data_IF_118504917545
#
_entry.id   IF_118504917545
#
_cell.length_a   1.000
_cell.length_b   1.000
_cell.length_c   1.000
_cell.angle_alpha   90.00
_cell.angle_beta   90.00
_cell.angle_gamma   90.00
#
_symmetry.space_group_name_H-M   'P 1'
#
loop_
_entity.id
_entity.type
_entity.pdbx_description
1 polymer ?
#
# COMPACT_ATOMS: atom_id res chain seq x y z
N UNK A 1 11.77 0.24 2.19
CA UNK A 1 10.37 0.94 1.06
C UNK A 1 10.79 0.83 -0.38
N UNK A 2 11.76 1.60 -1.15
CA UNK A 2 12.11 1.61 -2.69
C UNK A 2 12.04 0.42 -2.78
N UNK A 3 12.72 -1.00 -2.18
CA UNK A 3 12.67 -1.81 -3.16
C UNK A 3 11.16 -2.82 -3.44
N UNK A 4 10.43 -2.21 -2.16
CA UNK A 4 8.75 -3.02 -1.70
C UNK A 4 8.07 -2.18 -3.15
N UNK A 5 8.66 -0.95 -3.39
CA UNK A 5 7.94 -0.32 -4.54
C UNK A 5 8.32 0.02 -5.92
N UNK A 6 9.35 -0.79 -5.88
CA UNK A 6 9.85 -1.15 -7.19
C UNK A 6 9.39 -2.75 -7.59
N UNK A 7 9.34 -3.81 -6.76
CA UNK A 7 8.83 -4.95 -6.95
C UNK A 7 7.15 -4.99 -7.24
N UNK A 8 6.46 -3.53 -6.27
CA UNK A 8 4.83 -3.30 -6.90
C UNK A 8 4.61 -2.98 -8.39
N UNK A 9 5.59 -2.28 -9.11
CA UNK A 9 5.56 -1.96 -10.30
C UNK A 9 5.53 -2.73 -11.03
N UNK A 10 6.63 -4.08 -10.99
CA UNK A 10 6.73 -5.17 -12.39
C UNK A 10 5.03 -5.96 -11.44
N UNK A 11 4.47 -5.59 -10.72
CA UNK A 11 3.34 -6.61 -10.37
C UNK A 11 1.73 -5.81 -11.83
N UNK A 12 1.27 -6.77 -11.61
CA UNK A 12 -0.08 -6.65 -12.50
C UNK A 12 -1.33 -6.29 -11.92
N UNK A 13 -1.14 -6.66 -10.72
CA UNK A 13 -2.32 -6.09 -9.72
C UNK A 13 -3.25 -7.15 -9.56
N UNK A 14 -3.04 -8.06 -9.70
CA UNK A 14 -4.35 -9.16 -9.09
C UNK A 14 -4.58 -9.14 -7.32
N UNK A 15 -5.26 -9.92 -7.27
CA UNK A 15 -5.67 -10.19 -5.72
C UNK A 15 -3.89 -10.17 -5.11
N UNK A 16 -3.27 -11.42 -5.65
CA UNK A 16 -2.54 -12.07 -4.78
C UNK A 16 -1.40 -10.52 -5.06
N UNK A 17 -1.42 -10.17 -5.52
CA UNK A 17 -0.12 -8.71 -5.40
C UNK A 17 -0.21 -8.33 -3.89
N UNK A 18 -1.86 -7.65 -4.00
CA UNK A 18 -2.00 -7.27 -2.31
C UNK A 18 -1.67 -7.56 -1.03
N UNK A 19 -1.80 -9.43 -1.06
CA UNK A 19 -1.68 -9.90 0.08
C UNK A 19 -0.14 -10.44 -0.33
N UNK A 20 0.86 -10.87 -1.16
CA UNK A 20 2.15 -10.61 -0.86
C UNK A 20 3.15 -8.72 -1.31
N UNK A 21 2.34 -8.44 -1.17
CA UNK A 21 2.75 -6.56 -0.77
C UNK A 21 2.39 -6.55 0.74
N UNK A 22 1.31 -7.22 1.49
CA UNK A 22 1.09 -6.82 2.88
C UNK A 22 1.72 -7.67 3.67
N UNK A 23 2.48 -8.99 3.25
CA UNK A 23 3.71 -9.70 3.82
C UNK A 23 4.79 -9.17 3.65
N UNK A 24 4.88 -8.77 2.69
CA UNK A 24 6.29 -8.04 2.19
C UNK A 24 6.64 -6.51 3.01
N UNK A 25 5.49 -5.98 3.19
CA UNK A 25 5.33 -4.54 3.92
C UNK A 25 5.44 -5.17 5.55
N UNK A 26 4.99 -5.94 5.95
CA UNK A 26 4.66 -6.70 7.75
C UNK A 26 6.16 -6.81 7.80
N UNK A 27 6.99 -7.61 6.86
CA UNK A 27 8.37 -7.96 7.16
C UNK A 27 9.56 -6.69 7.55
N UNK A 28 9.19 -6.23 6.59
CA UNK A 28 10.22 -4.74 6.46
C UNK A 28 9.88 -3.49 7.46
N UNK A 29 8.08 -3.66 7.65
CA UNK A 29 8.10 -2.78 8.89
C UNK A 29 8.79 -3.29 10.43
N UNK A 30 9.51 -4.66 10.44
CA UNK A 30 10.17 -5.22 11.89
C UNK A 30 11.64 -4.78 11.44
N UNK A 31 12.28 -4.76 9.97
CA UNK A 31 13.62 -4.44 9.88
C UNK A 31 13.63 -2.70 9.94
N UNK A 32 12.69 -2.24 9.45
CA UNK A 32 12.87 -0.43 9.21
C UNK A 32 11.42 0.28 10.65
N UNK A 33 12.64 0.08 11.63
CA UNK A 33 11.78 1.05 12.79
C UNK A 33 10.73 2.70 12.72
N UNK A 34 11.94 3.36 11.49
CA UNK A 34 11.34 4.64 11.53
C UNK A 34 10.41 4.79 10.46
N UNK A 35 10.07 3.83 9.80
CA UNK A 35 9.05 3.95 8.77
C UNK A 35 7.78 2.70 8.50
N UNK A 36 8.25 1.69 10.18
CA UNK A 36 7.16 0.90 10.96
C UNK A 36 5.77 1.41 10.56
N UNK A 37 5.31 2.38 10.88
CA UNK A 37 4.19 2.53 11.03
C UNK A 37 3.54 3.09 9.88
N UNK A 38 4.19 3.47 8.65
CA UNK A 38 3.76 3.85 7.33
C UNK A 38 3.65 2.54 7.01
N UNK A 39 4.34 1.70 6.64
CA UNK A 39 4.33 0.41 5.96
C UNK A 39 3.42 -0.54 6.41
N UNK A 40 3.05 -0.59 8.38
CA UNK A 40 2.03 -1.15 8.40
C UNK A 40 0.75 -1.00 8.02
N UNK A 41 0.56 0.55 7.70
CA UNK A 41 -0.93 0.98 7.41
C UNK A 41 -0.66 0.83 5.92
N UNK A 42 0.17 0.77 5.54
CA UNK A 42 0.24 0.72 4.24
C UNK A 42 -0.30 -1.06 3.38
N UNK A 43 0.20 -1.64 4.21
CA UNK A 43 0.04 -3.40 4.21
C UNK A 43 -1.09 -3.47 4.57
N UNK A 44 -2.01 -2.68 5.72
CA UNK A 44 -3.27 -3.01 6.04
C UNK A 44 -4.01 -2.76 4.98
N UNK A 45 -3.93 -1.29 3.58
CA UNK A 45 -4.68 -1.13 3.16
C UNK A 45 -4.70 -1.92 2.24
N UNK A 46 -4.02 -3.03 1.74
CA UNK A 46 -3.54 -3.98 1.17
C UNK A 46 -3.96 -5.37 1.10
N UNK A 47 -4.13 -5.73 2.81
CA UNK A 47 -5.31 -7.03 3.32
C UNK A 47 -6.59 -6.45 3.45
N UNK A 48 -6.97 -5.17 3.36
CA UNK A 48 -8.44 -4.88 2.86
C UNK A 48 -9.31 -5.16 1.99
N UNK A 49 -8.26 -4.55 0.85
CA UNK A 49 -8.07 -4.89 -0.61
C UNK A 49 -8.42 -6.48 -0.77
N UNK A 50 -7.77 -7.09 -0.40
CA UNK A 50 -7.54 -9.29 -0.48
C UNK A 50 -9.12 -9.33 0.15
N UNK A 51 -9.51 -8.81 1.66
CA UNK A 51 -10.38 -9.25 1.90
C UNK A 51 -11.88 -8.70 1.54
N UNK A 52 -12.08 -8.02 0.74
CA UNK A 52 -12.62 -7.13 -0.02
C UNK A 52 -13.17 -8.18 -1.08
N UNK A 53 -12.30 -8.46 -1.19
CA UNK A 53 -12.69 -9.52 -2.96
C UNK A 53 -12.43 -10.91 -2.49
N UNK A 54 -12.26 -11.45 -1.01
CA UNK A 54 -12.22 -12.98 -0.92
C UNK A 54 -13.71 -13.74 -1.18
N UNK A 55 -13.47 -15.16 -2.19
CA UNK A 55 -14.64 -15.47 -2.77
C UNK A 55 -15.25 -14.74 -3.97
N UNK A 56 -14.62 -13.65 -4.66
CA UNK A 56 -15.33 -12.71 -5.87
C UNK A 56 -14.70 -12.48 -6.79
N UNK A 57 -14.24 -12.68 -8.04
CA UNK A 57 -13.21 -12.54 -8.86
C UNK A 57 -13.40 -10.52 -9.08
N UNK A 58 -12.21 -10.50 -8.87
CA UNK A 58 -11.45 -8.65 -9.48
C UNK A 58 -11.42 -8.10 -11.00
N UNK A 59 -12.59 -7.35 -11.05
CA UNK A 59 -12.69 -7.33 -12.83
C UNK A 59 -11.63 -6.36 -13.14
N UNK A 60 -11.32 -6.47 -13.78
CA UNK A 60 -10.18 -6.07 -14.92
C UNK A 60 -10.04 -4.59 -15.12
N UNK A 61 -10.87 -3.68 -15.17
CA UNK A 61 -11.09 -2.60 -14.80
C UNK A 61 -10.66 -2.17 -13.58
N UNK A 62 -11.25 -2.68 -12.32
CA UNK A 62 -10.74 -2.43 -11.16
C UNK A 62 -9.02 -2.97 -10.73
N UNK A 63 -9.18 -3.89 -11.04
CA UNK A 63 -7.50 -4.12 -10.91
C UNK A 63 -6.57 -3.58 -11.47
N UNK A 64 -6.45 -2.45 -12.50
CA UNK A 64 -5.79 -1.69 -13.33
C UNK A 64 -6.41 -0.59 -12.29
N UNK A 65 -7.23 -0.17 -12.22
CA UNK A 65 -7.17 1.34 -11.38
C UNK A 65 -6.60 0.77 -10.07
N UNK A 66 -6.85 -0.11 -8.78
CA UNK A 66 -6.63 -0.11 -7.56
C UNK A 66 -4.50 -0.32 -7.61
N UNK A 67 -4.37 -1.03 -8.50
CA UNK A 67 -3.07 -1.15 -8.62
C UNK A 67 -2.36 0.01 -9.08
N UNK A 68 -2.51 1.39 -9.74
CA UNK A 68 -2.30 2.44 -10.23
C UNK A 68 -2.65 3.72 -8.82
N UNK A 69 -3.56 3.28 -8.45
CA UNK A 69 -4.22 4.37 -7.34
C UNK A 69 -3.00 4.00 -5.77
N UNK A 70 -2.81 2.19 -6.02
CA UNK A 70 -1.86 1.85 -4.90
C UNK A 70 -0.53 2.07 -4.83
N UNK A 71 0.19 2.11 -6.07
CA UNK A 71 1.30 2.87 -6.69
C UNK A 71 1.66 4.19 -6.44
N UNK A 72 0.71 5.06 -7.02
CA UNK A 72 0.76 6.48 -6.17
C UNK A 72 1.12 6.83 -4.56
N UNK A 73 0.16 5.78 -4.05
CA UNK A 73 -0.18 5.60 -2.48
C UNK A 73 1.15 5.46 -1.94
N UNK A 74 2.09 4.37 -2.32
CA UNK A 74 3.83 4.17 -1.86
C UNK A 74 4.44 4.94 -2.33
N UNK A 75 4.21 5.79 -3.78
CA UNK A 75 4.75 6.35 -4.13
C UNK A 75 5.08 7.72 -3.31
N UNK A 76 3.81 8.48 -3.06
CA UNK A 76 3.73 9.06 -2.08
C UNK A 76 4.38 9.26 -0.57
N UNK A 77 4.04 7.65 -0.28
CA UNK A 77 4.52 7.47 1.31
C UNK A 77 6.71 7.49 1.15
N UNK A 78 7.03 7.07 -0.48
CA UNK A 78 8.56 7.69 -0.30
C UNK A 78 8.81 8.99 -0.39
N UNK A 79 8.32 9.72 -1.01
CA UNK A 79 8.53 11.15 -1.42
C UNK A 79 8.09 11.74 0.31
N UNK A 80 7.43 11.43 1.00
CA UNK A 80 6.97 12.22 2.60
C UNK A 80 7.49 11.71 3.56
N UNK A 81 8.60 10.63 3.65
CA UNK A 81 9.30 10.04 4.53
C UNK A 81 10.67 10.67 4.74
N UNK A 82 10.90 11.67 3.60
CA UNK A 82 12.32 12.88 3.88
C UNK A 82 11.45 14.05 4.75
N UNK A 83 10.10 14.26 4.57
CA UNK A 83 9.49 15.35 4.52
C UNK A 83 9.87 15.91 6.38
N UNK A 84 9.01 16.64 6.88
CA UNK A 84 8.88 17.20 8.20
C UNK A 84 7.92 16.24 8.76
N UNK A 85 7.98 15.99 9.90
CA UNK A 85 7.52 15.14 11.06
C UNK A 85 5.73 15.34 10.61
N UNK A 86 5.39 16.66 10.44
CA UNK A 86 4.04 17.22 10.61
C UNK A 86 3.19 16.57 9.22
N UNK A 87 4.09 16.03 7.92
CA UNK A 87 3.74 15.80 6.74
C UNK A 87 3.59 14.56 6.50
N UNK A 88 4.65 13.46 7.38
CA UNK A 88 4.55 12.45 7.55
C UNK A 88 3.35 11.99 8.33
N UNK A 89 3.02 12.57 9.69
CA UNK A 89 1.38 12.35 10.49
C UNK A 89 0.35 12.78 9.76
N UNK A 90 0.39 13.98 9.03
CA UNK A 90 -1.14 13.84 8.17
C UNK A 90 -0.52 12.90 7.00
N UNK A 91 0.03 12.25 6.02
CA UNK A 91 -0.08 11.61 5.42
C UNK A 91 -0.07 9.93 5.94
N UNK A 92 0.29 10.10 7.27
CA UNK A 92 0.01 8.42 8.71
C UNK A 92 -1.82 8.53 8.52
N UNK A 93 -2.21 9.45 9.04
CA UNK A 93 -3.91 9.94 9.18
C UNK A 93 -4.90 9.48 8.18
N UNK A 94 -4.14 10.01 6.78
CA UNK A 94 -4.71 9.88 5.61
C UNK A 94 -4.55 8.54 4.92
N UNK A 95 -3.65 7.99 5.27
CA UNK A 95 -3.49 6.52 4.86
C UNK A 95 -4.47 5.20 5.47
N UNK A 96 -4.44 5.94 7.01
CA UNK A 96 -5.03 4.84 8.28
C UNK A 96 -6.76 4.97 7.23
N UNK A 97 -7.04 5.82 6.59
CA UNK A 97 -8.48 5.65 6.78
C UNK A 97 -8.61 5.51 4.88
N UNK A 98 -7.78 5.58 4.23
CA UNK A 98 -8.19 5.58 2.60
C UNK A 98 -8.27 3.97 2.24
N UNK A 99 -9.28 3.45 2.10
CA UNK A 99 -9.63 2.36 0.60
C UNK A 99 -9.13 2.54 -0.56
N UNK A 100 -8.81 1.56 -1.33
CA UNK A 100 -8.31 1.45 -2.84
C UNK A 100 -9.93 1.29 -3.39
N UNK A 101 -10.18 2.07 -4.46
CA UNK A 101 -11.48 2.24 -5.02
C UNK A 101 -12.54 2.94 -4.48
N UNK A 102 -12.59 2.96 -3.09
CA UNK A 102 -13.74 4.32 -2.09
C UNK A 102 -13.39 5.22 -2.92
N UNK A 103 -14.59 5.70 -3.29
CA UNK A 103 -15.02 6.84 -4.13
C UNK A 103 -14.74 8.48 -2.94
#
# INVERSE_FOLDING_TARGET
>A
MNELYAWLNEQNGGIRTYGEFHAKAQQLAREDAENAAVLALLGRIAARFVSRYEGEPLPVDSASKAIAQFRDLVATAISVRTGADAEKLAFANRIATTDLLAG
#
